data_IF_376773279575
#
_entry.id   IF_376773279575
#
_cell.length_a   1.000
_cell.length_b   1.000
_cell.length_c   1.000
_cell.angle_alpha   90.00
_cell.angle_beta   90.00
_cell.angle_gamma   90.00
#
_symmetry.space_group_name_H-M   'P 1'
#
loop_
_entity.id
_entity.type
_entity.pdbx_description
1 polymer ?
#
# COMPACT_ATOMS: atom_id res chain seq x y z
N UNK A 1 -21.46 -15.59 -5.89
CA UNK A 1 -19.75 -15.79 -5.62
C UNK A 1 -19.56 -14.57 -4.86
N UNK A 2 -19.05 -15.17 -3.57
CA UNK A 2 -18.34 -14.19 -2.40
C UNK A 2 -16.89 -13.75 -2.89
N UNK A 3 -16.74 -13.03 -3.19
CA UNK A 3 -15.76 -12.92 -3.52
C UNK A 3 -14.27 -13.05 -2.23
N UNK A 4 -13.12 -13.83 -2.47
CA UNK A 4 -11.97 -14.26 -2.04
C UNK A 4 -11.22 -13.35 -0.64
N UNK A 5 -11.39 -12.40 0.25
CA UNK A 5 -10.92 -11.48 0.90
C UNK A 5 -9.71 -12.32 1.90
N UNK A 6 -9.09 -13.18 1.51
CA UNK A 6 -8.03 -13.69 2.06
C UNK A 6 -6.92 -12.89 1.35
N UNK A 7 -5.46 -12.66 2.35
CA UNK A 7 -4.54 -12.03 1.73
C UNK A 7 -3.27 -13.31 1.34
N UNK A 8 -3.19 -12.88 0.24
CA UNK A 8 -1.78 -14.21 -0.10
C UNK A 8 -0.69 -13.86 0.08
N UNK A 9 0.45 -14.35 -0.20
CA UNK A 9 1.76 -14.47 -0.07
C UNK A 9 2.15 -13.33 -1.33
N UNK A 10 1.61 -13.71 -2.21
CA UNK A 10 1.94 -13.31 -3.39
C UNK A 10 1.30 -11.66 -3.55
N UNK A 11 0.48 -11.29 -2.38
CA UNK A 11 0.45 -9.96 -2.74
C UNK A 11 1.36 -8.90 -1.57
N UNK A 12 2.34 -9.69 -0.80
CA UNK A 12 3.44 -8.94 -0.29
C UNK A 12 4.46 -8.97 -0.93
N UNK A 13 4.71 -7.16 -1.35
CA UNK A 13 6.15 -7.08 -1.95
C UNK A 13 7.52 -7.15 -1.19
N UNK A 14 8.11 -8.22 -1.75
CA UNK A 14 9.44 -8.68 -1.23
C UNK A 14 10.29 -8.54 -1.77
N UNK A 15 10.17 -7.20 -3.20
CA UNK A 15 11.55 -7.00 -3.83
C UNK A 15 12.03 -6.38 -3.31
N UNK A 16 13.52 -6.61 -2.83
CA UNK A 16 14.49 -5.80 -2.58
C UNK A 16 14.72 -4.65 -3.57
N UNK A 17 14.52 -4.62 -5.01
CA UNK A 17 15.26 -3.96 -6.06
C UNK A 17 13.58 -3.25 -6.23
N UNK A 18 12.81 -3.72 -5.94
CA UNK A 18 11.19 -3.09 -6.42
C UNK A 18 11.22 -1.90 -5.19
N UNK A 19 11.09 -2.58 -4.12
CA UNK A 19 10.94 -1.84 -2.83
C UNK A 19 11.52 -0.26 -2.83
N UNK A 20 13.17 -0.53 -3.41
CA UNK A 20 14.23 0.60 -3.32
C UNK A 20 13.81 1.34 -4.34
N UNK A 21 13.39 1.19 -5.42
CA UNK A 21 12.69 1.93 -6.69
C UNK A 21 11.71 2.50 -6.06
N UNK A 22 10.62 2.33 -5.33
CA UNK A 22 9.55 2.97 -4.84
C UNK A 22 9.95 4.36 -3.81
N UNK A 23 11.18 4.06 -3.10
CA UNK A 23 11.70 4.67 -1.93
C UNK A 23 12.56 5.49 -3.22
N UNK A 24 13.32 5.63 -4.19
CA UNK A 24 13.84 6.72 -4.84
C UNK A 24 13.37 7.42 -5.58
N UNK A 25 13.08 8.79 -5.12
CA UNK A 25 12.82 9.61 -6.02
C UNK A 25 13.12 9.91 -7.05
N UNK A 26 14.20 9.82 -7.88
CA UNK A 26 14.19 9.73 -9.20
C UNK A 26 13.90 8.65 -9.65
N UNK A 27 13.72 7.55 -9.06
CA UNK A 27 12.88 6.29 -10.50
C UNK A 27 11.83 6.93 -10.71
N UNK A 28 11.98 6.44 -12.45
CA UNK A 28 11.05 6.53 -13.31
C UNK A 28 9.71 5.72 -13.15
N UNK A 29 8.38 6.42 -13.43
CA UNK A 29 6.79 5.96 -13.27
C UNK A 29 6.59 5.80 -11.76
N UNK A 30 7.63 6.09 -10.78
CA UNK A 30 7.15 6.12 -9.27
C UNK A 30 6.43 7.47 -9.19
N UNK A 31 4.90 6.81 -8.65
CA UNK A 31 4.04 8.25 -8.10
C UNK A 31 4.03 8.17 -6.86
N UNK A 32 3.60 8.87 -6.38
CA UNK A 32 3.01 9.54 -4.96
C UNK A 32 1.56 10.41 -4.69
N UNK A 33 0.97 9.98 -4.07
CA UNK A 33 -0.38 10.29 -3.31
C UNK A 33 -0.17 10.49 -1.51
N UNK A 34 -0.86 11.55 -1.31
CA UNK A 34 -1.07 11.95 0.27
C UNK A 34 -2.28 11.73 0.62
N UNK A 35 -3.12 10.73 1.57
CA UNK A 35 -4.29 10.72 2.31
C UNK A 35 -4.16 10.52 3.90
N UNK A 36 -3.88 11.54 4.11
CA UNK A 36 -3.95 11.42 5.97
C UNK A 36 -4.68 10.66 6.47
N UNK A 37 -3.63 9.44 7.55
CA UNK A 37 -2.59 9.38 7.86
C UNK A 37 -1.82 8.57 7.02
N UNK A 38 -1.81 8.56 5.54
CA UNK A 38 -1.03 7.64 4.90
C UNK A 38 -0.89 8.27 3.63
N UNK A 39 0.20 7.86 3.08
CA UNK A 39 1.19 7.96 2.37
C UNK A 39 1.25 6.88 1.40
N UNK A 40 1.44 7.19 -0.12
CA UNK A 40 1.50 5.88 -0.85
C UNK A 40 2.06 6.01 -1.73
N UNK A 41 3.30 5.29 -2.48
CA UNK A 41 4.33 5.48 -3.55
C UNK A 41 4.22 3.80 -4.21
N UNK A 42 3.79 4.63 -5.64
CA UNK A 42 3.56 2.96 -6.36
C UNK A 42 4.38 3.29 -7.15
N UNK A 43 4.05 2.07 -8.44
CA UNK A 43 5.00 1.75 -9.62
C UNK A 43 4.37 1.01 -10.14
N UNK A 44 3.89 0.87 -11.86
CA UNK A 44 3.81 0.11 -12.58
C UNK A 44 4.45 -1.37 -13.21
N UNK A 45 4.45 -2.32 -12.83
CA UNK A 45 5.21 -3.45 -13.12
C UNK A 45 4.74 -4.43 -13.73
N UNK A 46 4.78 -4.25 -15.45
CA UNK A 46 4.24 -5.11 -15.96
C UNK A 46 5.53 -6.24 -16.85
N UNK A 47 6.45 -5.65 -16.27
CA UNK A 47 7.43 -6.62 -16.85
C UNK A 47 8.16 -7.57 -15.69
N UNK A 48 7.31 -7.50 -14.25
CA UNK A 48 7.27 -8.59 -13.34
C UNK A 48 6.57 -9.99 -13.38
N UNK A 49 7.77 -10.95 -13.15
CA UNK A 49 7.17 -12.28 -13.57
C UNK A 49 6.27 -12.85 -12.35
N UNK A 50 5.27 -13.73 -12.61
CA UNK A 50 4.41 -14.38 -11.72
C UNK A 50 3.33 -13.59 -12.28
N UNK A 51 2.09 -14.16 -10.80
CA UNK A 51 0.54 -13.33 -10.95
C UNK A 51 0.47 -12.63 -11.19
N UNK A 52 -0.65 -12.16 -11.86
CA UNK A 52 -0.73 -10.65 -12.41
C UNK A 52 -1.36 -10.16 -11.27
N UNK A 53 -0.85 -9.97 -10.36
CA UNK A 53 -1.83 -9.13 -8.77
C UNK A 53 -0.31 -7.79 -8.48
N UNK A 54 -1.78 -7.14 -7.45
CA UNK A 54 -1.01 -5.87 -6.66
C UNK A 54 -0.33 -6.25 -6.15
N UNK A 55 1.34 -5.84 -5.50
CA UNK A 55 1.77 -6.57 -4.09
C UNK A 55 2.42 -4.94 -3.72
N UNK A 56 1.90 -5.38 -2.14
CA UNK A 56 2.25 -3.95 -1.36
C UNK A 56 3.10 -4.22 -0.05
N UNK A 57 3.59 -3.40 0.60
CA UNK A 57 4.46 -3.31 1.71
C UNK A 57 3.65 -2.15 2.47
N UNK A 58 3.77 -2.10 4.08
CA UNK A 58 3.17 -1.09 4.61
C UNK A 58 4.27 -0.87 5.65
N UNK A 59 4.77 0.36 5.99
CA UNK A 59 6.10 0.77 6.62
C UNK A 59 5.10 1.85 7.52
N UNK A 60 5.70 1.84 9.13
CA UNK A 60 5.13 2.28 9.71
C UNK A 60 7.09 3.00 10.64
N UNK A 61 7.29 4.14 10.16
CA UNK A 61 8.75 4.99 10.95
C UNK A 61 8.58 4.78 12.18
N UNK A 62 9.90 4.62 12.47
CA UNK A 62 10.03 4.60 14.16
C UNK A 62 10.17 6.04 15.02
N UNK A 63 10.28 6.65 13.89
CA UNK A 63 10.41 8.27 13.74
C UNK A 63 8.81 9.13 14.70
N UNK A 64 7.89 7.92 13.95
CA UNK A 64 6.58 8.33 13.89
C UNK A 64 5.81 7.61 15.21
N UNK A 65 6.39 6.39 15.50
CA UNK A 65 5.61 5.50 16.30
C UNK A 65 7.18 5.02 17.18
N UNK A 66 7.47 5.07 18.34
CA UNK A 66 8.71 4.68 18.66
C UNK A 66 8.60 3.23 19.58
N UNK A 67 6.87 2.67 20.04
CA UNK A 67 7.07 1.52 20.20
C UNK A 67 6.88 0.74 19.71
N UNK A 68 7.52 -0.68 19.19
CA UNK A 68 6.83 -1.77 18.28
C UNK A 68 5.49 -1.92 18.22
N UNK A 69 4.90 -2.11 19.51
CA UNK A 69 3.42 -2.70 19.70
C UNK A 69 2.79 -1.59 19.12
N UNK A 70 3.11 -0.37 18.85
CA UNK A 70 1.87 0.57 18.03
C UNK A 70 2.01 0.47 16.83
N UNK A 71 3.30 0.34 15.94
CA UNK A 71 3.68 -0.40 15.04
C UNK A 71 3.19 -1.28 13.86
N UNK A 72 2.99 -2.21 15.07
CA UNK A 72 2.32 -3.45 14.99
C UNK A 72 0.62 -3.70 14.64
N UNK A 73 0.02 -2.41 15.60
CA UNK A 73 -1.09 -2.42 15.66
C UNK A 73 -1.61 -1.76 13.99
N UNK A 74 -0.82 -0.71 13.87
CA UNK A 74 -0.86 0.10 12.76
C UNK A 74 -1.01 -0.30 11.73
N UNK A 75 0.10 -1.27 11.32
CA UNK A 75 0.06 -2.36 10.16
C UNK A 75 -0.78 -3.24 9.70
N UNK A 76 -0.96 -3.72 11.21
CA UNK A 76 -2.81 -4.23 11.12
C UNK A 76 -3.75 -4.26 10.61
N UNK A 77 -3.93 -3.02 10.96
CA UNK A 77 -4.94 -1.71 10.56
C UNK A 77 -4.85 -1.49 9.10
N UNK A 78 -4.15 -1.49 8.88
CA UNK A 78 -3.62 -0.71 7.11
C UNK A 78 -3.64 -2.48 6.02
N UNK A 79 -3.50 -3.14 6.83
CA UNK A 79 -3.26 -4.22 5.89
C UNK A 79 -4.90 -5.12 6.00
N UNK A 80 -5.62 -5.03 7.14
CA UNK A 80 -7.08 -4.92 6.95
C UNK A 80 -8.04 -4.06 6.38
N UNK A 81 -7.67 -2.96 6.56
CA UNK A 81 -8.11 -2.09 5.36
C UNK A 81 -7.61 -2.19 3.99
N UNK A 82 -6.95 -2.99 3.35
CA UNK A 82 -6.65 -2.96 2.02
C UNK A 82 -7.25 -4.50 2.00
N UNK A 83 -6.82 -5.19 2.64
CA UNK A 83 -7.61 -6.52 1.81
C UNK A 83 -8.97 -6.59 1.78
N UNK A 84 -10.03 -5.32 2.77
CA UNK A 84 -11.27 -5.33 2.35
C UNK A 84 -11.40 -4.58 1.34
N UNK A 85 -10.46 -3.89 0.60
CA UNK A 85 -10.77 -3.11 -0.09
C UNK A 85 -9.71 -3.15 -1.38
N UNK A 86 -8.98 -4.08 -1.68
CA UNK A 86 -8.49 -4.01 -2.92
C UNK A 86 -9.18 -4.23 -4.24
N UNK A 87 -10.69 -4.40 -3.93
CA UNK A 87 -11.24 -4.41 -4.99
C UNK A 87 -11.26 -3.38 -5.99
N UNK A 88 -11.04 -2.65 -5.01
CA UNK A 88 -10.52 -0.73 -5.91
C UNK A 88 -9.69 -0.19 -6.92
N UNK A 89 -8.40 -1.33 -7.10
CA UNK A 89 -7.73 -1.43 -7.96
C UNK A 89 -7.97 -2.45 -8.89
N UNK A 90 -7.33 -2.18 -10.23
CA UNK A 90 -7.56 -3.14 -11.59
C UNK A 90 -7.31 -4.08 -11.34
N UNK A 91 -8.18 -5.35 -12.42
CA UNK A 91 -7.99 -6.29 -12.27
C UNK A 91 -6.73 -6.68 -13.07
N UNK A 92 -5.68 -7.99 -12.59
CA UNK A 92 -4.48 -8.24 -13.74
C UNK A 92 -3.55 -7.09 -13.67
N UNK A 93 -3.81 -6.15 -12.69
CA UNK A 93 -2.87 -4.96 -12.75
C UNK A 93 -1.42 -5.51 -12.02
N UNK A 94 -0.28 -5.69 -12.47
CA UNK A 94 0.95 -5.72 -11.76
C UNK A 94 1.63 -4.17 -11.01
N UNK A 95 1.34 -3.92 -9.97
CA UNK A 95 1.31 -2.74 -9.35
C UNK A 95 2.10 -2.98 -8.03
N UNK A 96 3.39 -1.98 -7.57
CA UNK A 96 4.33 -2.41 -7.05
C UNK A 96 3.64 -1.01 -5.81
N UNK A 97 3.34 -1.40 -4.44
CA UNK A 97 2.71 -0.14 -3.59
C UNK A 97 3.70 -0.38 -2.29
N UNK A 98 4.08 0.94 -1.77
CA UNK A 98 4.21 1.08 -0.61
C UNK A 98 3.19 1.97 0.34
N UNK A 99 2.56 1.52 1.26
CA UNK A 99 1.79 2.35 2.02
C UNK A 99 2.84 3.19 3.33
N UNK A 100 2.86 3.91 3.63
CA UNK A 100 4.00 5.42 4.79
C UNK A 100 3.04 5.88 5.57
N UNK A 101 2.92 5.56 6.96
CA UNK A 101 1.90 6.13 8.09
C UNK A 101 2.93 7.27 8.35
N UNK A 102 2.27 8.49 8.20
CA UNK A 102 2.65 9.65 8.54
C UNK A 102 2.20 10.45 9.63
N UNK A 103 1.23 9.73 10.30
CA UNK A 103 0.83 10.04 12.01
C UNK A 103 1.62 9.98 13.14
N UNK A 104 1.42 10.63 13.74
CA UNK A 104 2.61 10.61 14.99
C UNK A 104 1.83 10.04 16.07
N UNK A 105 0.37 8.86 16.13
CA UNK A 105 0.03 8.68 17.01
C UNK A 105 -0.94 7.57 16.77
N UNK A 106 -1.48 6.39 17.32
CA UNK A 106 -2.44 5.46 16.72
C UNK A 106 -3.46 5.81 16.25
N UNK A 107 -3.92 5.62 15.39
CA UNK A 107 -4.93 5.81 14.58
C UNK A 107 -6.21 5.17 14.45
N UNK A 108 -7.83 5.22 14.96
CA UNK A 108 -8.36 3.89 14.50
C UNK A 108 -8.64 3.51 13.17
N UNK A 109 -8.78 3.01 12.84
CA UNK A 109 -9.61 2.02 11.27
C UNK A 109 -10.31 2.98 10.75
N UNK A 110 -11.50 3.91 11.41
CA UNK A 110 -12.25 4.51 10.94
C UNK A 110 -11.72 5.89 10.69
N UNK A 111 -10.47 6.39 10.75
CA UNK A 111 -9.41 6.83 10.18
C UNK A 111 -8.71 6.56 9.03
N UNK A 112 -8.01 5.20 9.11
CA UNK A 112 -7.17 4.53 8.26
C UNK A 112 -8.14 4.40 7.24
N UNK A 113 -8.91 3.29 7.06
CA UNK A 113 -10.05 3.48 6.10
C UNK A 113 -10.01 3.91 4.87
N UNK A 114 -10.79 4.92 5.16
CA UNK A 114 -11.00 5.79 4.03
C UNK A 114 -10.13 6.34 3.77
N UNK A 115 -9.00 6.77 4.41
CA UNK A 115 -7.75 7.20 3.53
C UNK A 115 -6.80 6.27 2.77
N UNK A 116 -7.18 4.91 2.67
CA UNK A 116 -6.70 3.80 2.15
C UNK A 116 -7.50 4.02 1.01
N UNK A 117 -8.81 4.02 1.20
CA UNK A 117 -9.94 3.83 -0.11
C UNK A 117 -9.51 5.06 -1.02
N UNK A 118 -8.75 6.21 -0.33
CA UNK A 118 -9.06 7.47 -1.46
C UNK A 118 -7.59 6.99 -2.27
N UNK A 119 -6.59 6.92 -1.33
CA UNK A 119 -5.16 6.10 -1.90
C UNK A 119 -5.75 4.83 -3.40
N UNK A 120 -6.20 3.88 -3.01
CA UNK A 120 -6.44 2.88 -4.13
C UNK A 120 -7.24 3.38 -4.97
N UNK A 121 -8.18 4.26 -5.09
CA UNK A 121 -9.08 4.83 -6.13
C UNK A 121 -8.25 5.60 -6.72
N UNK A 122 -7.49 6.27 -6.35
CA UNK A 122 -6.27 7.48 -6.97
C UNK A 122 -5.73 6.59 -7.71
N UNK A 123 -5.02 5.65 -7.40
CA UNK A 123 -3.81 4.55 -8.33
C UNK A 123 -4.72 3.82 -9.23
N UNK A 124 -5.81 3.69 -9.16
CA UNK A 124 -6.84 3.00 -10.34
C UNK A 124 -7.75 4.03 -11.25
N UNK A 125 -7.31 5.66 -10.90
CA UNK A 125 -7.53 6.19 -11.76
C UNK A 125 -6.54 6.39 -12.81
N UNK A 126 -6.86 6.46 -14.25
CA UNK A 126 -5.34 6.73 -15.04
C UNK A 126 -5.10 8.08 -14.85
N UNK A 127 -3.92 8.32 -14.99
CA UNK A 127 -3.01 9.86 -15.08
C UNK A 127 -2.97 10.06 -16.44
N UNK A 128 -3.49 11.28 -16.66
CA UNK A 128 -2.84 12.11 -17.50
C UNK A 128 -1.67 12.83 -17.35
#
# INVERSE_FOLDING_TARGET
MKPNLRLYKKEKLCSEVAISQLFNRDSEGVKSSLAYPLRVAWKLNPGRRGDDVAQFLVSVPKKRLRHAVDRVTVRRRVREAYRLNRHLLPKGAKIDMAFIYVASEVLPSSRIVPALCRLLSRISTPQK
#
